data_IF_904543577229
#
_entry.id   IF_904543577229
#
_cell.length_a   1.000
_cell.length_b   1.000
_cell.length_c   1.000
_cell.angle_alpha   90.00
_cell.angle_beta   90.00
_cell.angle_gamma   90.00
#
_symmetry.space_group_name_H-M   'P 1'
#
loop_
_entity.id
_entity.type
_entity.pdbx_description
1 polymer ?
#
# COMPACT_ATOMS: atom_id res chain seq x y z
N UNK A 1 -8.94 -10.90 -33.09
CA UNK A 1 -9.18 -11.23 -31.77
C UNK A 1 -9.03 -10.16 -30.50
N UNK A 2 -8.00 -10.07 -29.95
CA UNK A 2 -6.88 -9.40 -28.64
C UNK A 2 -7.29 -7.86 -28.98
N UNK A 3 -7.31 -6.99 -30.37
CA UNK A 3 -7.59 -5.55 -30.39
C UNK A 3 -8.69 -5.38 -29.99
N UNK A 4 -9.55 -5.88 -30.45
CA UNK A 4 -11.48 -5.95 -30.11
C UNK A 4 -11.55 -6.36 -28.58
N UNK A 5 -11.03 -6.68 -27.97
CA UNK A 5 -11.32 -6.63 -26.44
C UNK A 5 -10.65 -5.61 -25.75
N UNK A 6 -9.46 -5.60 -26.27
CA UNK A 6 -8.86 -4.28 -25.61
C UNK A 6 -9.90 -3.10 -25.75
N UNK A 7 -11.03 -2.99 -26.90
CA UNK A 7 -11.65 -1.42 -26.79
C UNK A 7 -12.69 -1.57 -26.53
N UNK A 8 -12.60 -2.35 -25.06
CA UNK A 8 -13.57 -2.73 -24.05
C UNK A 8 -13.20 -2.47 -22.64
N UNK A 9 -11.94 -3.13 -22.38
CA UNK A 9 -11.35 -3.38 -21.18
C UNK A 9 -9.79 -3.00 -21.65
N UNK A 10 -9.51 -2.68 -20.07
CA UNK A 10 -7.83 -1.64 -20.30
C UNK A 10 -7.08 -3.27 -19.81
N UNK A 11 -7.56 -3.91 -19.48
CA UNK A 11 -6.81 -5.57 -19.64
C UNK A 11 -7.75 -6.70 -19.82
N UNK A 12 -6.71 -7.54 -20.49
CA UNK A 12 -7.49 -9.38 -20.50
C UNK A 12 -6.62 -9.94 -20.41
N UNK A 13 -6.99 -11.42 -20.07
CA UNK A 13 -6.37 -12.84 -20.11
C UNK A 13 -6.18 -12.90 -21.37
N UNK A 14 -5.25 -13.52 -22.23
CA UNK A 14 -5.13 -14.27 -23.16
C UNK A 14 -4.27 -15.72 -23.05
N UNK A 15 -4.22 -16.84 -23.03
CA UNK A 15 -3.86 -18.10 -22.75
C UNK A 15 -2.57 -18.29 -23.53
N UNK A 16 -2.20 -17.70 -24.02
CA UNK A 16 -1.22 -17.59 -24.44
C UNK A 16 0.12 -16.79 -23.88
N UNK A 17 -0.72 -15.77 -23.95
CA UNK A 17 0.56 -14.67 -23.66
C UNK A 17 0.16 -13.52 -21.84
N UNK A 18 -0.12 -14.55 -21.56
CA UNK A 18 -1.28 -14.12 -19.69
C UNK A 18 -2.50 -12.45 -19.91
N UNK A 19 -1.58 -12.07 -19.12
CA UNK A 19 -2.03 -10.67 -19.22
C UNK A 19 -1.80 -9.63 -20.14
N UNK A 20 -2.76 -8.85 -21.06
CA UNK A 20 -2.41 -8.21 -22.02
C UNK A 20 -3.44 -6.68 -21.54
N UNK A 21 -2.86 -5.09 -21.81
CA UNK A 21 -2.56 -4.18 -20.98
C UNK A 21 -3.00 -3.08 -22.53
N UNK A 22 -3.67 -2.23 -22.41
CA UNK A 22 -3.47 -1.31 -23.00
C UNK A 22 -3.36 0.15 -22.10
N UNK A 23 -3.04 1.68 -22.78
CA UNK A 23 -2.96 2.47 -21.96
C UNK A 23 -3.27 3.61 -23.15
N UNK A 24 -4.82 4.56 -22.62
CA UNK A 24 -5.18 5.47 -23.42
C UNK A 24 -4.31 6.51 -24.01
N UNK A 25 -3.03 6.73 -23.14
CA UNK A 25 -2.27 7.80 -23.38
C UNK A 25 -0.85 7.81 -23.55
N UNK A 26 -0.24 6.36 -22.93
CA UNK A 26 0.83 6.26 -22.55
C UNK A 26 0.94 4.46 -22.21
N UNK A 27 2.07 4.14 -22.26
CA UNK A 27 2.59 2.59 -21.81
C UNK A 27 2.59 2.92 -20.33
N UNK A 28 2.83 4.01 -19.33
CA UNK A 28 2.74 4.29 -18.15
C UNK A 28 1.01 3.35 -17.66
N UNK A 29 -0.21 4.24 -18.58
CA UNK A 29 -1.19 3.38 -18.14
C UNK A 29 -1.70 2.02 -18.51
N UNK A 30 -0.80 1.64 -19.67
CA UNK A 30 -1.06 0.40 -19.71
C UNK A 30 0.02 -0.68 -18.70
N UNK A 31 0.62 -0.35 -18.08
CA UNK A 31 1.39 -0.73 -16.81
C UNK A 31 0.86 -0.83 -15.93
N UNK A 32 0.33 0.45 -15.58
CA UNK A 32 -0.65 0.51 -14.27
C UNK A 32 -1.98 -0.33 -14.06
N UNK A 33 -2.22 -0.44 -15.53
CA UNK A 33 -3.70 -2.02 -16.10
C UNK A 33 -3.32 -3.12 -15.43
N UNK A 34 -1.50 -3.25 -16.00
CA UNK A 34 -1.28 -4.93 -15.94
C UNK A 34 -0.85 -4.84 -14.84
N UNK A 35 -0.36 -4.38 -13.99
CA UNK A 35 -0.04 -4.27 -12.64
C UNK A 35 -1.19 -4.70 -11.41
N UNK A 36 -2.14 -3.79 -11.85
CA UNK A 36 -2.92 -3.79 -10.93
C UNK A 36 -3.69 -5.48 -10.88
N UNK A 37 -3.90 -5.27 -11.97
CA UNK A 37 -4.78 -7.07 -12.81
C UNK A 37 -3.60 -8.38 -11.71
N UNK A 38 -2.41 -8.23 -12.38
CA UNK A 38 -1.62 -9.08 -11.75
C UNK A 38 -1.60 -9.31 -10.23
N UNK A 39 -1.70 -7.93 -9.51
CA UNK A 39 -1.35 -7.95 -8.30
C UNK A 39 -3.52 -8.10 -7.22
N UNK A 40 -4.48 -7.97 -8.27
CA UNK A 40 -5.20 -8.20 -7.75
C UNK A 40 -5.86 -9.57 -8.07
N UNK A 41 -5.41 -10.64 -8.78
CA UNK A 41 -5.17 -11.80 -9.36
C UNK A 41 -4.68 -12.57 -8.09
N UNK A 42 -3.51 -12.61 -7.59
CA UNK A 42 -2.34 -12.41 -6.99
C UNK A 42 -3.54 -13.03 -5.69
N UNK A 43 -3.62 -11.67 -5.29
CA UNK A 43 -4.65 -11.21 -3.85
C UNK A 43 -5.90 -12.77 -3.80
N UNK A 44 -6.54 -12.52 -4.75
CA UNK A 44 -7.91 -13.07 -4.86
C UNK A 44 -7.45 -14.92 -5.21
N UNK A 45 -6.62 -15.31 -5.48
CA UNK A 45 -5.98 -16.22 -5.24
C UNK A 45 -5.89 -16.62 -4.45
N UNK A 46 -4.80 -16.18 -3.67
CA UNK A 46 -4.35 -16.86 -2.12
C UNK A 46 -5.63 -16.53 -1.09
N UNK A 47 -6.67 -15.54 -1.37
CA UNK A 47 -7.44 -15.23 -0.54
C UNK A 47 -8.60 -16.36 -0.59
N UNK A 48 -9.13 -16.26 -1.96
CA UNK A 48 -9.69 -17.82 -2.03
C UNK A 48 -9.45 -18.84 -1.78
N UNK A 49 -8.34 -19.34 -1.80
CA UNK A 49 -7.30 -20.25 -1.16
C UNK A 49 -7.52 -20.57 0.61
N UNK A 50 -7.35 -19.40 0.99
CA UNK A 50 -7.54 -19.51 2.69
C UNK A 50 -8.77 -19.54 2.93
N UNK A 51 -10.09 -18.82 2.18
CA UNK A 51 -11.40 -19.58 2.39
C UNK A 51 -11.44 -21.01 2.70
N UNK A 52 -10.93 -21.69 1.32
CA UNK A 52 -11.29 -22.64 1.11
C UNK A 52 -10.68 -24.02 2.20
N UNK A 53 -9.41 -23.84 2.36
CA UNK A 53 -8.35 -24.29 3.67
C UNK A 53 -9.22 -24.12 5.00
N UNK A 54 -10.09 -23.22 5.39
CA UNK A 54 -10.89 -23.44 6.72
C UNK A 54 -11.97 -24.25 6.37
N UNK A 55 -12.47 -24.47 5.55
CA UNK A 55 -13.65 -25.49 5.07
C UNK A 55 -13.08 -27.25 5.43
N UNK A 56 -11.95 -26.93 4.22
CA UNK A 56 -11.70 -28.39 4.00
C UNK A 56 -10.04 -28.46 3.19
N UNK A 57 -9.10 -29.20 3.18
CA UNK A 57 -7.84 -29.09 2.79
C UNK A 57 -7.96 -28.98 1.31
N UNK A 58 -6.84 -28.44 1.18
CA UNK A 58 -6.50 -27.72 -0.24
C UNK A 58 -6.06 -28.97 -1.04
N UNK A 59 -6.44 -29.21 -2.21
CA UNK A 59 -6.06 -30.25 -2.72
C UNK A 59 -4.40 -30.44 -3.35
N UNK A 60 -3.42 -31.33 -3.73
CA UNK A 60 -2.16 -30.84 -3.40
C UNK A 60 -1.84 -30.51 -4.67
N UNK A 61 -2.66 -30.49 -5.42
CA UNK A 61 -1.87 -29.65 -7.08
C UNK A 61 -2.20 -27.98 -6.72
N UNK A 62 -3.05 -27.66 -6.14
CA UNK A 62 -3.47 -26.28 -5.51
C UNK A 62 -1.87 -26.02 -4.53
N UNK A 63 -1.84 -26.60 -3.79
CA UNK A 63 -0.97 -26.88 -2.00
C UNK A 63 0.40 -26.13 -2.87
N UNK A 64 0.73 -27.20 -4.25
CA UNK A 64 1.97 -27.06 -4.57
C UNK A 64 1.88 -25.79 -5.48
N UNK A 65 1.04 -25.04 -6.33
CA UNK A 65 1.08 -23.98 -6.86
C UNK A 65 1.40 -22.50 -6.19
N UNK A 66 0.16 -22.66 -4.89
CA UNK A 66 0.78 -22.13 -3.86
C UNK A 66 2.26 -21.55 -3.07
N UNK A 67 3.16 -23.25 -3.42
CA UNK A 67 4.52 -23.20 -2.95
C UNK A 67 5.01 -22.65 -4.17
N UNK A 68 5.02 -22.87 -4.94
CA UNK A 68 5.58 -22.09 -6.27
C UNK A 68 5.21 -20.64 -6.00
N UNK A 69 4.31 -20.12 -5.16
CA UNK A 69 4.13 -18.75 -5.94
C UNK A 69 4.97 -17.96 -4.56
N UNK A 70 4.62 -18.90 -3.30
CA UNK A 70 5.71 -18.11 -1.95
C UNK A 70 6.81 -18.05 -2.48
N UNK A 71 7.23 -19.18 -3.01
CA UNK A 71 8.56 -19.36 -3.37
C UNK A 71 9.31 -17.99 -4.28
N UNK A 72 8.49 -17.89 -5.56
CA UNK A 72 8.95 -16.86 -6.53
C UNK A 72 8.82 -15.56 -5.72
N UNK A 73 8.02 -15.02 -4.99
CA UNK A 73 7.51 -13.78 -4.24
C UNK A 73 9.10 -13.70 -3.38
N UNK A 74 9.43 -15.09 -2.94
CA UNK A 74 10.19 -14.76 -2.16
C UNK A 74 9.74 -13.76 -0.42
N UNK A 75 10.87 -13.96 0.08
CA UNK A 75 10.38 -12.68 1.59
C UNK A 75 11.35 -10.60 0.87
N UNK A 76 10.68 -10.01 1.28
CA UNK A 76 11.44 -9.13 1.28
C UNK A 76 12.70 -8.71 1.84
N UNK A 77 13.84 -8.40 1.15
CA UNK A 77 15.16 -8.09 0.93
C UNK A 77 15.88 -7.35 2.38
N UNK A 78 16.81 -7.52 2.94
CA UNK A 78 16.99 -6.67 4.05
C UNK A 78 17.21 -4.99 3.58
N UNK A 79 16.73 -4.00 4.35
CA UNK A 79 16.39 -2.96 4.03
C UNK A 79 18.03 -1.78 3.90
N UNK A 80 18.11 -1.42 3.01
CA UNK A 80 19.19 -0.36 2.71
C UNK A 80 18.98 1.04 3.56
N UNK A 81 19.39 1.03 4.65
CA UNK A 81 18.99 2.47 5.30
C UNK A 81 20.04 3.42 5.26
N UNK A 82 20.47 4.10 4.15
CA UNK A 82 21.45 5.39 4.62
C UNK A 82 21.57 6.20 5.67
N UNK A 83 22.29 6.66 6.15
CA UNK A 83 22.14 7.71 7.09
C UNK A 83 21.18 8.91 7.15
N UNK A 84 21.68 9.36 6.09
CA UNK A 84 19.99 10.54 5.68
C UNK A 84 18.79 9.65 6.09
N UNK A 85 18.44 8.95 5.93
CA UNK A 85 16.87 8.03 5.98
C UNK A 85 16.86 7.56 7.99
N UNK A 86 17.79 7.80 8.71
CA UNK A 86 18.44 7.53 10.17
C UNK A 86 18.47 8.88 10.96
N UNK A 87 18.02 9.91 10.50
CA UNK A 87 18.56 11.24 10.85
C UNK A 87 17.61 12.21 10.99
N UNK A 88 17.06 13.21 11.79
CA UNK A 88 16.30 14.00 11.71
C UNK A 88 16.55 14.86 10.49
N UNK A 89 15.82 14.86 9.74
CA UNK A 89 15.40 15.82 8.23
C UNK A 89 14.94 16.92 9.22
N UNK A 90 16.49 18.34 8.57
CA UNK A 90 16.15 19.70 9.02
C UNK A 90 16.03 20.88 7.79
N UNK A 91 16.58 20.16 6.88
CA UNK A 91 16.60 21.49 5.66
C UNK A 91 15.73 20.71 4.50
N UNK A 92 15.04 21.64 3.93
CA UNK A 92 14.55 21.17 2.11
C UNK A 92 14.79 20.12 1.46
N UNK A 93 16.35 20.50 1.24
CA UNK A 93 17.08 19.71 0.26
C UNK A 93 17.27 18.37 1.24
N UNK A 94 17.27 17.81 2.42
CA UNK A 94 17.26 16.72 3.10
C UNK A 94 15.74 15.79 3.09
N UNK A 95 15.18 16.99 3.38
CA UNK A 95 13.47 16.55 3.18
C UNK A 95 13.35 15.54 1.47
N UNK A 96 13.90 16.49 0.29
CA UNK A 96 13.88 15.98 -0.82
C UNK A 96 14.01 14.83 -1.13
N UNK A 97 15.80 14.79 -0.44
CA UNK A 97 16.76 13.29 -1.07
C UNK A 97 16.30 12.54 0.23
N UNK A 98 15.43 12.44 1.25
CA UNK A 98 15.09 11.40 1.96
C UNK A 98 14.21 10.50 1.58
N UNK A 99 12.74 11.71 0.56
CA UNK A 99 11.68 11.02 0.07
C UNK A 99 12.07 10.59 -1.28
N UNK A 100 12.77 10.71 -2.16
CA UNK A 100 13.62 9.94 -2.98
C UNK A 100 14.43 8.49 -2.75
N UNK A 101 15.29 8.86 -1.90
CA UNK A 101 15.93 7.49 -0.82
C UNK A 101 14.92 6.37 -0.72
N UNK A 102 13.81 6.79 0.32
CA UNK A 102 13.02 6.28 1.00
C UNK A 102 11.88 5.37 -0.05
N UNK A 103 11.44 5.75 -1.32
CA UNK A 103 10.34 5.60 -1.98
C UNK A 103 11.34 4.48 -3.17
N UNK A 104 12.54 4.49 -3.46
CA UNK A 104 13.40 4.05 -4.18
C UNK A 104 13.48 2.80 -3.18
N UNK A 105 13.82 2.72 -1.87
CA UNK A 105 14.08 1.56 -1.18
C UNK A 105 12.51 0.71 -1.24
N UNK A 106 12.09 1.37 -0.89
CA UNK A 106 10.09 0.93 -0.79
C UNK A 106 9.79 -0.36 -1.53
N UNK A 107 10.27 0.59 -2.86
CA UNK A 107 10.33 -0.43 -4.14
C UNK A 107 10.93 -1.28 -4.24
N UNK A 108 12.03 -1.39 -4.17
CA UNK A 108 13.79 -2.07 -4.15
C UNK A 108 13.21 -3.72 -3.26
N UNK A 109 12.50 -3.08 -2.01
CA UNK A 109 11.52 -4.16 -1.24
C UNK A 109 10.59 -4.67 -1.22
N UNK A 110 9.98 -4.56 -2.56
CA UNK A 110 8.90 -5.71 -3.19
C UNK A 110 7.87 -4.85 -2.60
N UNK A 111 7.81 -3.97 -1.72
CA UNK A 111 6.39 -3.27 -0.08
C UNK A 111 5.65 -2.90 -1.57
N UNK A 112 5.83 -2.32 -2.54
CA UNK A 112 4.83 -1.36 -3.04
C UNK A 112 5.37 -1.83 -4.64
N UNK A 113 4.52 -1.67 -5.60
CA UNK A 113 5.13 -1.62 -6.94
C UNK A 113 4.83 0.00 -7.64
N UNK A 114 6.04 -0.03 -8.28
CA UNK A 114 6.55 2.03 -8.40
C UNK A 114 5.64 3.27 -8.73
N UNK A 115 4.52 2.81 -9.06
CA UNK A 115 3.33 3.58 -9.67
C UNK A 115 2.31 3.88 -8.54
N UNK A 116 2.08 2.97 -7.39
CA UNK A 116 1.72 2.81 -6.26
C UNK A 116 2.15 3.25 -4.87
N UNK A 117 1.75 3.39 -3.64
CA UNK A 117 1.92 3.86 -2.06
C UNK A 117 1.80 5.65 -2.42
N UNK A 118 2.57 6.41 -1.55
CA UNK A 118 3.23 7.60 -1.69
C UNK A 118 3.46 7.59 -0.48
N UNK A 119 4.41 8.90 -0.16
CA UNK A 119 4.99 9.68 1.06
C UNK A 119 5.46 10.66 1.64
N UNK A 120 5.47 11.47 2.12
CA UNK A 120 5.54 12.73 2.83
C UNK A 120 6.27 13.32 4.29
N UNK A 121 6.81 13.87 4.21
CA UNK A 121 7.43 15.12 5.06
C UNK A 121 7.28 16.37 5.40
N UNK A 122 6.20 16.61 6.75
CA UNK A 122 6.01 17.78 7.44
C UNK A 122 7.61 18.78 7.76
N UNK A 123 7.78 19.81 6.69
CA UNK A 123 9.02 21.04 7.32
C UNK A 123 8.92 20.91 8.91
N UNK A 124 10.14 21.26 9.74
CA UNK A 124 10.62 21.23 10.93
C UNK A 124 9.85 22.37 11.65
N UNK A 125 9.32 23.33 10.95
CA UNK A 125 8.58 24.85 11.42
C UNK A 125 6.78 24.55 11.00
N UNK A 126 7.16 23.06 10.72
CA UNK A 126 5.27 22.90 10.51
C UNK A 126 4.51 23.57 9.52
N UNK A 127 5.08 24.58 8.34
CA UNK A 127 4.24 25.52 7.75
C UNK A 127 4.10 24.32 6.15
N UNK A 128 5.39 23.63 5.55
CA UNK A 128 5.24 22.80 4.50
C UNK A 128 5.23 21.19 4.76
N UNK A 129 4.00 20.55 4.01
CA UNK A 129 3.98 19.40 3.54
C UNK A 129 4.82 18.80 2.25
N UNK A 130 6.11 18.62 2.11
CA UNK A 130 6.37 17.69 0.92
C UNK A 130 5.72 16.56 0.83
N UNK A 131 4.87 16.00 0.14
CA UNK A 131 4.56 14.94 -1.01
C UNK A 131 4.47 14.44 -1.70
N UNK A 132 4.56 13.28 -2.24
CA UNK A 132 4.61 12.59 -3.81
C UNK A 132 3.59 13.06 -4.33
N UNK A 133 3.77 13.54 -5.79
CA UNK A 133 2.88 14.01 -6.97
C UNK A 133 1.46 12.46 -6.85
N UNK A 134 0.78 12.29 -7.60
CA UNK A 134 -0.18 11.69 -7.54
C UNK A 134 0.21 11.16 -9.33
N UNK A 135 0.30 9.75 -9.11
CA UNK A 135 0.69 9.51 -10.20
C UNK A 135 2.06 8.96 -10.38
N UNK A 136 3.11 9.60 -10.02
CA UNK A 136 4.73 9.35 -9.80
C UNK A 136 5.10 8.35 -9.64
N UNK A 137 6.48 7.62 -10.16
CA UNK A 137 6.68 6.56 -9.66
C UNK A 137 7.84 7.25 -8.44
N UNK A 138 7.14 6.11 -7.03
CA UNK A 138 8.27 6.26 -5.98
C UNK A 138 9.27 5.92 -5.90
N UNK A 139 9.71 4.96 -6.61
CA UNK A 139 11.48 4.82 -7.08
C UNK A 139 12.09 6.36 -7.71
N UNK A 140 11.50 7.21 -8.53
CA UNK A 140 11.72 7.95 -9.11
C UNK A 140 10.87 9.59 -8.69
N UNK A 141 10.83 10.08 -7.27
CA UNK A 141 10.81 11.21 -6.74
C UNK A 141 11.14 12.08 -7.27
N UNK A 142 12.33 12.35 -7.28
CA UNK A 142 13.33 13.80 -7.85
C UNK A 142 12.12 14.55 -9.00
N UNK A 143 12.31 15.75 -8.95
CA UNK A 143 11.33 16.75 -9.30
C UNK A 143 9.23 15.93 -9.10
N UNK A 144 9.10 15.20 -8.19
CA UNK A 144 7.97 14.21 -8.22
C UNK A 144 7.38 14.72 -7.13
N UNK A 145 8.15 15.73 -6.35
CA UNK A 145 7.62 15.62 -5.09
C UNK A 145 7.01 17.39 -5.18
N UNK A 146 5.48 17.68 -4.00
CA UNK A 146 4.97 19.14 -4.10
C UNK A 146 5.12 19.47 -3.27
N UNK A 147 5.65 20.30 -2.55
CA UNK A 147 5.78 21.59 -1.23
C UNK A 147 4.37 22.28 -1.34
N UNK A 148 3.70 20.97 -0.25
CA UNK A 148 2.48 22.25 0.21
C UNK A 148 1.94 22.90 0.99
N UNK A 149 1.92 24.35 1.24
CA UNK A 149 1.83 24.75 2.19
C UNK A 149 0.45 24.59 3.22
N UNK A 150 0.75 24.98 4.29
CA UNK A 150 -1.10 24.26 5.48
C UNK A 150 -1.79 25.41 5.40
N UNK A 151 -0.89 26.78 5.20
CA UNK A 151 -2.13 27.88 5.27
C UNK A 151 -2.68 28.14 4.07
N UNK A 152 -3.13 27.54 3.47
CA UNK A 152 -4.28 27.55 2.33
C UNK A 152 -3.82 28.31 1.29
N UNK A 153 -2.38 28.80 1.07
CA UNK A 153 -2.18 29.87 0.44
C UNK A 153 -1.71 29.56 -0.83
N UNK A 154 -1.43 28.42 -1.76
CA UNK A 154 -0.63 27.87 -2.84
C UNK A 154 -1.91 26.61 -3.24
N UNK A 155 -1.73 26.83 -4.43
CA UNK A 155 -2.39 26.15 -5.52
C UNK A 155 -1.78 24.30 -5.71
N UNK A 156 -0.50 24.06 -5.11
CA UNK A 156 0.37 23.21 -4.88
C UNK A 156 -0.23 22.04 -4.49
N UNK A 157 -2.03 21.81 -4.57
CA UNK A 157 -2.40 20.51 -4.06
C UNK A 157 -3.27 19.80 -4.96
N UNK A 158 -3.13 20.80 -6.13
CA UNK A 158 -3.73 20.23 -6.99
C UNK A 158 -2.92 18.64 -7.81
N UNK A 159 -1.80 18.36 -8.05
CA UNK A 159 -0.76 17.90 -8.76
C UNK A 159 -0.47 16.48 -7.24
N UNK A 160 -0.70 16.91 -6.20
CA UNK A 160 -0.05 15.64 -4.84
C UNK A 160 -0.91 15.21 -5.15
N UNK A 161 -0.36 13.96 -4.17
CA UNK A 161 -1.26 12.35 -4.10
C UNK A 161 -2.45 12.71 -3.92
N UNK A 162 -3.33 11.65 -4.55
CA UNK A 162 -4.59 11.45 -4.08
C UNK A 162 -4.99 11.47 -2.15
N UNK A 163 -4.14 10.99 -1.57
CA UNK A 163 -4.12 10.70 -0.62
C UNK A 163 -3.48 11.84 0.64
N UNK A 164 -3.61 13.07 -0.21
CA UNK A 164 -2.90 14.45 0.60
C UNK A 164 -3.52 14.65 1.76
N UNK A 165 -5.09 14.87 1.32
CA UNK A 165 -5.93 15.29 2.45
C UNK A 165 -5.60 14.26 3.80
N UNK A 166 -5.38 12.94 3.86
CA UNK A 166 -5.39 12.25 5.06
C UNK A 166 -3.46 12.34 5.71
N UNK A 167 -2.68 12.38 4.37
CA UNK A 167 -1.34 12.75 5.14
C UNK A 167 -1.19 13.99 5.74
N UNK A 168 -1.74 14.66 4.88
CA UNK A 168 -1.75 16.37 6.06
C UNK A 168 -2.37 15.95 7.50
N UNK A 169 -3.18 15.53 7.82
CA UNK A 169 -4.56 15.19 8.21
C UNK A 169 -3.56 14.44 10.10
N UNK A 170 -3.24 13.16 9.45
CA UNK A 170 -2.11 12.42 10.06
C UNK A 170 -0.90 13.05 10.70
N UNK A 171 -0.22 13.84 10.01
CA UNK A 171 0.52 14.39 10.21
C UNK A 171 0.50 15.80 11.09
N UNK A 172 -0.75 16.41 11.08
CA UNK A 172 -1.14 17.31 11.99
C UNK A 172 -1.62 17.12 13.61
N UNK A 173 -2.44 16.04 13.51
CA UNK A 173 -2.67 15.30 14.56
C UNK A 173 -1.80 14.48 15.24
N UNK A 174 -0.97 13.92 14.71
CA UNK A 174 -0.44 13.41 15.72
C UNK A 174 0.90 13.92 16.61
N UNK A 175 1.33 14.88 15.90
CA UNK A 175 2.46 15.59 15.83
C UNK A 175 3.80 15.13 14.93
N UNK A 176 3.90 13.94 14.79
CA UNK A 176 4.85 13.36 13.43
C UNK A 176 5.12 14.02 12.00
N UNK A 177 6.28 13.47 11.62
CA UNK A 177 6.96 14.51 10.16
C UNK A 177 6.64 13.62 8.94
N UNK A 178 7.02 12.13 9.57
CA UNK A 178 7.18 11.48 8.90
C UNK A 178 6.00 10.48 8.30
N UNK A 179 5.20 10.16 6.90
CA UNK A 179 4.17 9.29 7.23
C UNK A 179 4.61 8.10 5.25
N UNK A 180 5.07 6.98 5.05
CA UNK A 180 5.18 6.36 4.27
C UNK A 180 3.94 5.44 4.27
N UNK A 181 3.36 5.56 2.95
CA UNK A 181 2.16 4.27 1.90
C UNK A 181 2.26 3.55 1.26
N UNK A 182 2.79 2.36 1.55
CA UNK A 182 2.90 1.21 0.52
C UNK A 182 1.67 0.35 0.77
N UNK A 183 1.77 -0.62 -0.49
CA UNK A 183 1.29 -1.74 -1.14
C UNK A 183 1.40 -3.15 -0.67
N UNK A 184 2.14 -3.85 0.34
CA UNK A 184 2.13 -5.41 0.19
C UNK A 184 1.39 -6.25 -0.14
N UNK A 185 1.62 -6.90 -0.65
CA UNK A 185 0.58 -8.39 -0.85
C UNK A 185 0.38 -8.62 0.32
N UNK A 186 0.85 -9.58 1.12
CA UNK A 186 0.32 -10.45 1.92
C UNK A 186 -0.01 -9.41 3.28
N UNK A 187 0.48 -8.30 3.54
CA UNK A 187 -0.35 -7.68 4.21
C UNK A 187 -1.53 -6.77 3.68
N UNK A 188 -1.85 -6.52 2.64
CA UNK A 188 -3.33 -6.61 1.67
C UNK A 188 -4.08 -8.01 1.93
N UNK A 189 -3.43 -8.72 1.68
CA UNK A 189 -4.62 -10.16 1.72
C UNK A 189 -5.11 -10.74 3.17
N UNK A 190 -4.42 -10.14 4.50
CA UNK A 190 -4.18 -10.35 5.68
C UNK A 190 -5.77 -9.81 6.46
N UNK A 191 -5.65 -7.89 5.75
CA UNK A 191 -6.09 -7.01 5.97
C UNK A 191 -7.99 -7.59 5.15
N UNK A 192 -8.14 -8.55 4.32
CA UNK A 192 -8.94 -8.57 3.67
C UNK A 192 -9.70 -10.11 4.38
N UNK A 193 -8.93 -10.95 4.92
CA UNK A 193 -9.23 -12.34 5.18
C UNK A 193 -9.93 -11.84 6.88
N UNK A 194 -11.15 -12.35 6.50
CA UNK A 194 -12.09 -12.18 7.91
C UNK A 194 -12.66 -13.60 8.68
N UNK A 195 -12.88 -13.76 9.72
CA UNK A 195 -13.25 -15.11 9.97
C UNK A 195 -14.47 -15.43 9.66
N UNK A 196 -15.38 -14.03 10.06
CA UNK A 196 -16.92 -14.27 9.52
C UNK A 196 -17.36 -13.91 8.04
N UNK A 197 -16.16 -14.14 7.54
CA UNK A 197 -16.73 -14.25 5.91
C UNK A 197 -17.06 -15.62 5.39
N UNK A 198 -17.83 -16.15 4.54
CA UNK A 198 -18.92 -15.07 4.10
C UNK A 198 -20.47 -15.38 4.42
N UNK A 199 -20.23 -15.32 5.78
CA UNK A 199 -21.67 -15.57 6.69
C UNK A 199 -22.44 -14.58 7.39
N UNK A 200 -21.13 -12.93 7.21
CA UNK A 200 -21.49 -11.68 7.73
C UNK A 200 -22.55 -11.00 6.52
N UNK A 201 -23.34 -10.40 7.08
CA UNK A 201 -24.25 -9.78 6.63
C UNK A 201 -23.82 -8.28 5.40
N UNK A 202 -22.84 -8.08 5.92
CA UNK A 202 -22.12 -6.54 5.37
C UNK A 202 -20.52 -7.15 4.28
N UNK A 203 -20.93 -8.18 4.21
CA UNK A 203 -19.02 -8.33 3.58
C UNK A 203 -18.83 -7.65 2.79
N UNK A 204 -19.60 -7.06 1.80
CA UNK A 204 -19.30 -6.49 0.81
C UNK A 204 -19.20 -5.35 0.90
N UNK A 205 -19.11 -4.33 1.81
CA UNK A 205 -18.79 -3.10 2.17
C UNK A 205 -17.83 -2.79 3.61
N UNK A 206 -17.28 -4.32 3.87
CA UNK A 206 -16.09 -3.99 4.62
C UNK A 206 -15.07 -2.91 4.37
N UNK A 207 -14.96 -2.54 3.15
CA UNK A 207 -14.01 -1.29 2.61
C UNK A 207 -13.98 0.55 2.73
N UNK A 208 -15.58 0.28 3.42
CA UNK A 208 -15.82 1.43 3.81
C UNK A 208 -16.79 1.48 5.27
N UNK A 209 -17.75 0.11 5.49
CA UNK A 209 -18.35 -0.28 6.69
C UNK A 209 -18.15 -1.12 7.82
N UNK A 210 -17.09 -1.61 8.00
CA UNK A 210 -16.51 -3.00 8.38
C UNK A 210 -17.10 -2.53 10.03
N UNK A 211 -17.95 -3.39 10.40
CA UNK A 211 -18.63 -3.18 12.01
C UNK A 211 -18.01 -3.92 12.94
N UNK A 212 -16.47 -4.73 12.63
CA UNK A 212 -16.30 -5.09 13.24
C UNK A 212 -14.31 -4.28 13.65
N UNK A 213 -13.95 -4.87 15.01
CA UNK A 213 -12.69 -4.40 15.16
C UNK A 213 -12.04 -5.34 14.71
N UNK A 214 -10.97 -4.99 13.54
CA UNK A 214 -10.15 -5.79 13.24
C UNK A 214 -8.83 -5.49 13.14
N UNK A 215 -7.62 -6.27 13.96
CA UNK A 215 -6.54 -5.98 13.78
C UNK A 215 -5.94 -7.40 12.96
N UNK A 216 -4.42 -6.71 12.78
CA UNK A 216 -3.27 -7.61 12.64
C UNK A 216 -2.05 -7.74 13.08
N UNK A 217 -1.95 -8.65 14.58
CA UNK A 217 -0.52 -8.05 15.38
C UNK A 217 -0.93 -6.93 16.37
N UNK A 218 -2.16 -6.01 16.64
CA UNK A 218 -2.27 -5.08 17.46
C UNK A 218 -1.65 -4.20 16.24
N UNK A 219 -2.08 -4.40 14.86
CA UNK A 219 -2.21 -3.33 13.89
C UNK A 219 -3.73 -3.15 13.61
N UNK A 220 -4.31 -2.04 13.51
CA UNK A 220 -5.81 -1.94 13.69
C UNK A 220 -5.86 -1.75 11.66
N UNK A 221 -7.14 -2.43 11.36
CA UNK A 221 -7.41 -3.02 9.96
C UNK A 221 -8.70 -1.61 10.01
N UNK A 222 -8.39 -0.57 9.08
CA UNK A 222 -9.80 0.16 9.24
C UNK A 222 -10.19 0.40 7.40
N UNK A 223 -11.59 0.71 7.08
CA UNK A 223 -12.02 0.94 6.03
C UNK A 223 -11.35 2.38 5.39
N UNK A 224 -11.62 2.63 4.26
CA UNK A 224 -11.68 3.99 3.65
C UNK A 224 -11.69 3.88 1.94
N UNK A 225 -12.40 4.90 1.44
CA UNK A 225 -12.03 5.34 0.24
C UNK A 225 -10.66 6.65 -0.33
N UNK A 226 -9.91 6.02 -1.16
CA UNK A 226 -9.28 7.58 -1.39
C UNK A 226 -9.84 8.79 -2.00
N UNK A 227 -9.78 9.90 -1.08
CA UNK A 227 -9.47 10.71 -1.32
C UNK A 227 -10.85 11.66 0.06
N UNK A 228 -11.78 12.41 -0.75
CA UNK A 228 -12.13 13.52 0.55
C UNK A 228 -13.79 13.06 0.63
N UNK A 229 -14.37 12.20 0.44
CA UNK A 229 -15.67 11.79 0.11
C UNK A 229 -16.26 11.51 1.44
N UNK A 230 -17.60 10.97 1.88
CA UNK A 230 -18.43 10.67 2.99
C UNK A 230 -17.45 9.53 3.58
N UNK A 231 -17.21 8.50 2.85
CA UNK A 231 -16.19 7.15 3.24
C UNK A 231 -14.82 7.81 3.12
N UNK A 232 -13.95 8.65 2.71
CA UNK A 232 -12.61 8.59 2.81
C UNK A 232 -11.47 9.03 3.65
N UNK A 233 -10.52 7.87 3.18
CA UNK A 233 -9.55 7.97 4.50
C UNK A 233 -9.30 8.54 5.37
N UNK A 234 -8.85 10.11 4.90
CA UNK A 234 -9.40 11.17 6.15
C UNK A 234 -9.89 11.44 7.60
N UNK A 235 -11.08 10.41 6.91
CA UNK A 235 -12.06 10.00 8.17
C UNK A 235 -11.51 9.35 8.88
N UNK A 236 -11.12 8.12 8.87
CA UNK A 236 -10.32 6.65 9.60
C UNK A 236 -9.33 6.54 9.62
N UNK A 237 -8.12 7.10 8.85
CA UNK A 237 -7.07 7.04 8.89
C UNK A 237 -5.81 8.02 10.24
N UNK A 238 -6.78 9.46 10.21
CA UNK A 238 -6.08 10.19 11.37
C UNK A 238 -6.35 9.16 12.73
N UNK A 239 -7.76 9.18 13.11
CA UNK A 239 -8.15 8.58 14.13
C UNK A 239 -7.30 7.17 14.87
N UNK A 240 -6.97 6.81 13.89
CA UNK A 240 -6.52 5.29 14.16
C UNK A 240 -4.57 5.70 14.40
N UNK A 241 -4.23 6.70 13.60
CA UNK A 241 -2.93 7.09 13.11
C UNK A 241 -2.24 7.63 15.03
N UNK A 242 -3.16 8.93 15.59
CA UNK A 242 -3.32 8.90 16.61
C UNK A 242 -2.66 8.17 17.42
N UNK A 243 -3.74 7.07 17.74
CA UNK A 243 -3.47 5.74 18.61
C UNK A 243 -1.95 4.34 18.31
N UNK A 244 -1.82 4.17 16.55
CA UNK A 244 -0.65 3.49 16.69
C UNK A 244 0.06 4.33 15.28
N UNK A 245 1.45 3.93 15.51
CA UNK A 245 2.30 3.97 14.39
C UNK A 245 1.97 3.25 13.43
N UNK A 246 1.01 2.42 13.13
CA UNK A 246 0.82 1.50 11.99
C UNK A 246 -0.50 1.57 11.37
N UNK A 247 -0.91 1.66 10.94
CA UNK A 247 -2.39 1.50 10.35
C UNK A 247 -2.77 0.54 8.95
N UNK A 248 -3.20 -0.75 8.85
CA UNK A 248 -3.25 -1.29 7.36
C UNK A 248 -4.74 -0.62 7.18
N UNK A 249 -5.09 -0.65 5.76
CA UNK A 249 -5.90 -0.13 5.41
C UNK A 249 -6.70 -1.45 4.70
N UNK A 250 -7.78 -1.72 4.32
CA UNK A 250 -8.97 -2.68 3.86
C UNK A 250 -8.37 -2.81 2.64
N UNK A 251 -7.80 -3.89 2.00
CA UNK A 251 -7.79 -4.03 0.47
C UNK A 251 -6.99 -2.93 -0.21
N UNK A 252 -6.13 -2.60 0.42
CA UNK A 252 -5.84 -1.17 0.31
C UNK A 252 -3.92 -1.04 -0.02
N UNK A 253 -3.75 -1.32 1.61
CA UNK A 253 -2.28 -1.12 1.77
C UNK A 253 -1.75 -0.47 3.51
N UNK A 254 -1.31 0.02 3.98
CA UNK A 254 -0.25 0.38 5.39
C UNK A 254 0.20 1.61 5.32
N UNK A 255 -0.08 2.26 6.51
CA UNK A 255 0.63 3.52 6.62
C UNK A 255 1.49 3.62 7.97
N UNK A 256 2.61 3.89 7.85
CA UNK A 256 3.46 4.16 9.05
C UNK A 256 4.14 5.54 8.98
N UNK A 257 3.73 6.25 10.37
CA UNK A 257 4.32 7.65 10.23
C UNK A 257 5.65 7.00 11.58
N UNK A 258 6.30 8.69 11.41
CA UNK A 258 7.40 8.80 12.92
C UNK A 258 7.85 9.82 12.87
N UNK A 259 8.25 10.01 13.97
CA UNK A 259 8.48 11.62 14.53
C UNK A 259 9.36 12.72 13.42
N UNK A 260 10.49 11.87 12.93
CA UNK A 260 11.74 12.54 12.42
C UNK A 260 12.51 11.42 11.12
N UNK A 261 11.68 10.62 10.61
CA UNK A 261 12.95 10.09 9.43
C UNK A 261 12.02 8.67 8.87
N UNK A 262 12.52 8.07 7.94
CA UNK A 262 12.31 6.62 7.54
C UNK A 262 12.45 5.27 8.11
N UNK A 263 13.57 5.36 8.38
CA UNK A 263 14.19 4.11 8.69
C UNK A 263 13.51 3.00 9.58
N UNK A 264 12.53 3.93 10.41
CA UNK A 264 11.57 2.81 11.22
C UNK A 264 10.42 2.44 10.63
N UNK A 265 10.02 2.95 9.92
CA UNK A 265 8.63 2.88 8.93
C UNK A 265 9.16 1.85 7.78
N UNK A 266 10.10 2.42 7.13
CA UNK A 266 10.53 0.83 6.37
C UNK A 266 10.57 -0.30 6.92
N UNK A 267 11.53 -0.65 8.07
CA UNK A 267 11.65 -1.72 9.03
C UNK A 267 10.34 -2.39 9.19
N UNK A 268 9.64 -1.76 9.62
CA UNK A 268 7.75 -1.76 10.10
C UNK A 268 7.85 -2.54 9.14
N UNK A 269 7.56 -1.90 8.10
CA UNK A 269 6.49 -2.26 7.03
C UNK A 269 6.93 -3.98 6.54
N UNK A 270 8.37 -3.63 6.03
CA UNK A 270 9.00 -5.36 5.73
C UNK A 270 8.45 -6.38 7.08
N UNK A 271 8.68 -5.97 8.50
CA UNK A 271 8.20 -7.21 9.14
C UNK A 271 6.97 -7.31 9.16
N UNK A 272 5.95 -6.31 9.10
CA UNK A 272 4.39 -6.54 9.18
C UNK A 272 4.21 -7.66 7.76
N UNK A 273 5.15 -7.28 6.69
CA UNK A 273 4.62 -8.20 5.26
C UNK A 273 5.22 -9.43 5.46
N UNK A 274 6.75 -9.66 6.13
CA UNK A 274 6.99 -11.03 6.63
C UNK A 274 6.15 -11.74 7.87
N UNK A 275 5.25 -11.16 8.57
CA UNK A 275 4.60 -11.83 9.95
C UNK A 275 3.24 -12.14 8.91
N UNK A 276 2.69 -11.15 7.75
CA UNK A 276 1.61 -11.53 7.05
C UNK A 276 2.22 -12.98 6.27
N UNK A 277 3.17 -12.61 5.42
CA UNK A 277 3.38 -13.82 4.81
C UNK A 277 3.62 -15.09 5.05
N UNK A 278 3.96 -15.33 6.52
CA UNK A 278 4.10 -16.67 7.35
C UNK A 278 3.17 -16.83 8.20
N UNK A 279 1.90 -15.91 8.47
CA UNK A 279 0.60 -16.47 9.12
C UNK A 279 -0.46 -16.83 7.96
N UNK A 280 -0.04 -16.57 6.46
CA UNK A 280 -1.02 -16.60 5.46
C UNK A 280 -0.59 -18.30 4.96
N UNK A 281 0.83 -18.52 5.43
CA UNK A 281 1.56 -19.95 5.24
C UNK A 281 0.70 -20.38 6.02
N UNK A 282 0.55 -20.62 7.58
CA UNK A 282 0.43 -21.28 8.81
C UNK A 282 -1.09 -21.71 8.16
N UNK A 283 -1.44 -20.64 7.94
CA UNK A 283 -3.41 -21.18 7.84
C UNK A 283 -3.73 -21.88 6.21
N UNK A 284 -2.68 -21.62 5.49
CA UNK A 284 -2.64 -22.76 4.30
C UNK A 284 -2.02 -24.18 4.68
N UNK A 285 -1.50 -24.14 5.57
CA UNK A 285 -0.64 -25.47 5.97
C UNK A 285 0.35 -25.77 5.08
N UNK A 286 1.17 -24.49 4.92
CA UNK A 286 2.41 -25.12 3.41
C UNK A 286 3.17 -24.44 4.48
N UNK A 287 4.95 -25.25 4.44
CA UNK A 287 5.97 -25.10 4.86
C UNK A 287 6.62 -24.12 4.13
N UNK A 288 7.25 -23.41 5.00
CA UNK A 288 8.42 -21.99 4.66
C UNK A 288 8.83 -22.21 3.43
#
# INVERSE_FOLDING_TARGET
QIIQALAGHRVIWHNHYGFIATGPHSLTQAYLAYSCAAIACLIKYILQSLYVARQESLLPSHSQTLRQIFHAIGEPPQPIIPPLLNQKLVTAKQILTALDLAGKETVRLGLVDSFFGNISVLSPDRNILYISRSGAPLDQLQNNIDPCALDNTSCAGITASSEFSAHRQVLLETGDRCLLHGHPPFTIIVSMFCSKFPACPNAETCHIDCREDRDFYNIPIVGGEVGTGPHGLCHTLPPAMQKHPAVIVYGHGIFLRHSQNFAEPINSMRRVEIAARNHIMQELRIAP
#
